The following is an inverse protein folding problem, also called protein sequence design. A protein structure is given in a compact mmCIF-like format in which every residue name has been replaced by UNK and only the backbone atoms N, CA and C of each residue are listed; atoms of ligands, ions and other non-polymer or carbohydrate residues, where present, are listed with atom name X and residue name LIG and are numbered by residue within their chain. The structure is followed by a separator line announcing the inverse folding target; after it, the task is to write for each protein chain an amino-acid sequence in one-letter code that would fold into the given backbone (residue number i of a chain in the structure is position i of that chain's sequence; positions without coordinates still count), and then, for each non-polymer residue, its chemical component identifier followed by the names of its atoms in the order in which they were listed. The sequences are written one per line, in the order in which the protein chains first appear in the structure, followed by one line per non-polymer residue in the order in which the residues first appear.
data_IF_609110227446
#
_entry.id   IF_609110227446
#
_cell.length_a   1.000
_cell.length_b   1.000
_cell.length_c   1.000
_cell.angle_alpha   90.00
_cell.angle_beta   90.00
_cell.angle_gamma   90.00
#
_symmetry.space_group_name_H-M   'P 1'
#
loop_
_entity.id
_entity.type
_entity.pdbx_description
1 polymer ?
#
# COMPACT_ATOMS: atom_id res chain seq x y z
N UNK A 1 16.88 7.17 18.45
CA UNK A 1 16.67 7.01 19.64
C UNK A 1 17.27 8.49 20.12
N UNK A 2 16.57 9.12 21.00
CA UNK A 2 16.58 10.59 21.40
C UNK A 2 17.26 10.20 22.84
N UNK A 3 18.35 9.91 22.73
CA UNK A 3 19.05 9.76 23.56
C UNK A 3 20.32 10.81 23.72
N UNK A 4 21.17 10.89 25.13
CA UNK A 4 22.47 12.03 25.05
C UNK A 4 23.34 10.83 24.90
N UNK A 5 24.58 11.29 24.76
CA UNK A 5 25.99 10.53 24.26
C UNK A 5 26.13 10.15 25.44
N UNK A 6 25.87 9.96 26.50
CA UNK A 6 26.38 9.73 28.21
C UNK A 6 25.78 8.75 28.58
N UNK A 7 24.48 8.50 27.80
CA UNK A 7 23.63 7.28 28.17
C UNK A 7 23.86 6.66 27.08
N UNK A 8 24.63 6.06 26.13
CA UNK A 8 24.36 4.98 25.42
C UNK A 8 25.93 4.54 25.76
N UNK A 9 26.13 2.95 26.12
CA UNK A 9 27.15 1.80 26.11
C UNK A 9 27.03 1.01 24.77
N UNK A 10 28.44 0.68 24.36
CA UNK A 10 28.44 0.19 23.00
C UNK A 10 27.82 -1.29 22.96
N UNK A 11 27.54 -1.71 24.59
CA UNK A 11 26.98 -3.32 24.10
C UNK A 11 25.11 -3.18 24.72
N UNK A 12 25.10 -1.85 24.77
CA UNK A 12 23.67 -1.24 25.41
C UNK A 12 22.82 -1.96 23.97
N UNK A 13 21.65 -2.64 24.75
CA UNK A 13 20.71 -3.41 23.66
C UNK A 13 19.80 -2.36 22.98
N UNK A 14 20.00 -2.16 21.82
CA UNK A 14 18.83 -1.22 20.93
C UNK A 14 17.42 -1.13 21.44
N UNK A 15 16.58 -2.32 21.25
CA UNK A 15 15.55 -2.20 21.44
C UNK A 15 15.08 -2.25 23.60
N UNK A 16 15.83 -2.44 24.32
CA UNK A 16 15.63 -2.56 25.84
C UNK A 16 15.86 -0.41 25.52
N UNK A 17 16.82 -0.01 25.05
CA UNK A 17 16.92 1.46 24.89
C UNK A 17 15.53 2.19 24.24
N UNK A 18 14.44 1.44 24.12
CA UNK A 18 13.33 2.42 23.29
C UNK A 18 13.45 2.01 21.67
N UNK A 19 14.50 1.15 20.91
CA UNK A 19 14.03 1.04 20.00
C UNK A 19 13.18 -0.40 19.19
N UNK A 20 12.58 -0.02 17.90
CA UNK A 20 11.60 -1.39 17.61
C UNK A 20 11.92 -1.65 16.11
N UNK A 21 11.06 -2.56 15.53
CA UNK A 21 11.46 -3.06 14.10
C UNK A 21 11.66 -1.48 12.87
N UNK A 22 10.92 -1.23 13.22
CA UNK A 22 10.98 0.21 11.99
C UNK A 22 12.26 0.74 12.36
N UNK A 23 12.75 1.44 13.23
CA UNK A 23 14.00 1.99 13.79
C UNK A 23 14.68 0.87 12.80
N UNK A 24 14.85 -0.43 13.64
CA UNK A 24 16.05 -1.24 12.99
C UNK A 24 16.25 -1.53 11.76
N UNK A 25 15.09 -1.29 11.25
CA UNK A 25 15.07 -1.41 9.51
C UNK A 25 15.64 -0.41 8.99
N UNK A 26 15.32 0.55 9.79
CA UNK A 26 15.83 2.23 9.78
C UNK A 26 17.56 2.40 9.61
N UNK A 27 17.91 1.98 10.54
CA UNK A 27 18.79 1.89 11.12
C UNK A 27 19.87 1.12 9.88
N UNK A 28 19.81 -0.36 9.59
CA UNK A 28 20.31 -1.32 8.61
C UNK A 28 20.14 -0.23 7.85
N UNK A 29 19.46 0.47 7.15
CA UNK A 29 19.21 0.84 5.99
C UNK A 29 20.27 2.03 5.88
N UNK A 30 20.16 2.91 6.74
CA UNK A 30 21.95 4.19 7.15
C UNK A 30 22.51 3.71 7.49
N UNK A 31 23.14 2.04 7.69
CA UNK A 31 24.43 1.55 7.63
C UNK A 31 24.77 0.98 6.51
N UNK A 32 24.02 0.37 5.38
CA UNK A 32 23.95 -0.27 4.26
C UNK A 32 24.91 1.25 3.54
N UNK A 33 24.28 2.30 3.32
CA UNK A 33 24.50 3.91 2.61
C UNK A 33 25.72 4.32 3.03
N UNK A 34 25.57 4.51 4.31
CA UNK A 34 27.40 4.33 4.76
C UNK A 34 28.44 4.10 5.00
N UNK A 35 28.09 2.69 4.54
CA UNK A 35 29.58 1.69 4.86
C UNK A 35 28.96 1.05 3.80
N UNK A 36 28.44 0.83 2.47
CA UNK A 36 28.35 0.23 1.34
C UNK A 36 28.14 -1.48 1.82
N UNK A 37 27.93 -1.73 2.84
CA UNK A 37 27.90 -3.60 2.97
C UNK A 37 26.18 -3.93 3.29
N UNK A 38 26.32 -5.00 3.43
CA UNK A 38 25.21 -5.97 3.08
C UNK A 38 24.78 -6.43 4.70
N UNK A 39 24.16 -5.84 5.40
CA UNK A 39 24.10 -6.41 7.00
C UNK A 39 22.44 -7.31 6.90
N UNK A 40 22.46 -8.50 6.99
CA UNK A 40 20.84 -9.29 7.17
C UNK A 40 20.24 -8.50 8.61
N UNK A 41 19.03 -8.15 8.19
CA UNK A 41 18.41 -7.41 9.46
C UNK A 41 18.34 -8.58 10.48
N UNK A 42 18.06 -9.64 10.27
CA UNK A 42 18.31 -11.32 11.46
C UNK A 42 19.64 -11.06 12.40
N UNK A 43 20.56 -10.77 11.43
CA UNK A 43 21.89 -10.96 12.05
C UNK A 43 21.80 -9.90 13.16
N UNK A 44 21.15 -8.35 13.10
CA UNK A 44 21.00 -7.34 13.77
C UNK A 44 20.16 -7.45 15.21
N UNK A 45 19.08 -8.40 14.55
CA UNK A 45 18.15 -8.56 15.96
C UNK A 45 18.91 -9.72 17.00
N UNK A 46 19.84 -10.30 16.71
CA UNK A 46 20.62 -11.57 17.29
C UNK A 46 21.89 -10.77 18.27
N UNK A 47 22.19 -9.60 17.59
CA UNK A 47 23.47 -9.21 18.23
C UNK A 47 22.75 -7.50 18.05
N UNK A 48 21.66 -6.85 18.58
CA UNK A 48 21.26 -5.81 18.69
C UNK A 48 21.69 -4.55 19.66
N UNK A 49 23.16 -4.30 19.49
CA UNK A 49 24.18 -3.34 20.07
C UNK A 49 25.20 -2.87 19.39
N UNK A 50 25.55 -1.77 19.51
CA UNK A 50 26.69 -0.50 18.77
C UNK A 50 28.02 -1.95 18.56
N UNK A 51 28.64 -2.29 19.94
CA UNK A 51 29.65 -3.74 19.24
C UNK A 51 29.35 -5.00 18.49
N UNK A 52 28.31 -5.42 18.04
CA UNK A 52 27.74 -6.18 17.45
C UNK A 52 27.92 -5.69 15.95
N UNK A 53 26.70 -4.50 16.01
CA UNK A 53 26.79 -4.28 14.60
C UNK A 53 28.24 -4.06 14.03
N UNK A 54 29.39 -3.81 15.06
CA UNK A 54 30.89 -2.89 14.14
C UNK A 54 31.32 -4.51 13.79
N UNK A 55 31.16 -5.63 14.88
CA UNK A 55 31.55 -6.74 14.25
C UNK A 55 31.35 -7.14 12.89
N UNK A 56 29.84 -7.46 13.21
CA UNK A 56 28.86 -8.05 11.57
C UNK A 56 29.83 -6.94 10.30
N UNK A 57 29.55 -5.33 10.72
CA UNK A 57 29.98 -4.73 9.60
C UNK A 57 31.56 -4.91 9.04
N UNK A 58 32.61 -5.42 10.32
CA UNK A 58 33.83 -6.13 9.79
C UNK A 58 33.79 -6.99 8.98
N UNK A 59 33.12 -7.82 9.09
CA UNK A 59 32.82 -9.16 8.67
C UNK A 59 31.86 -9.23 6.99
N UNK A 60 31.44 -8.02 6.98
CA UNK A 60 30.42 -7.73 5.84
C UNK A 60 30.71 -7.99 4.68
N UNK A 61 30.44 -8.40 3.63
CA UNK A 61 30.93 -8.18 1.85
C UNK A 61 30.19 -6.64 2.03
N UNK A 62 31.17 -5.95 0.22
CA UNK A 62 30.78 -5.33 0.26
C UNK A 62 29.71 -5.23 -0.46
N UNK A 63 28.31 -4.06 -0.35
CA UNK A 63 26.98 -4.26 -1.02
C UNK A 63 27.17 -4.63 -2.35
N UNK A 64 26.89 -5.44 -3.16
CA UNK A 64 26.01 -5.51 -4.56
C UNK A 64 25.58 -5.59 -4.55
N UNK A 65 24.35 -4.77 -3.95
CA UNK A 65 22.88 -3.93 -4.18
C UNK A 65 22.57 -3.08 -5.73
N UNK A 66 22.18 -3.46 -6.49
CA UNK A 66 21.80 -2.57 -7.75
C UNK A 66 21.23 -1.63 -6.60
N UNK A 67 21.67 0.02 -7.42
CA UNK A 67 20.72 1.01 -6.85
C UNK A 67 19.35 0.81 -7.82
N UNK A 68 18.32 1.53 -6.97
CA UNK A 68 16.86 1.78 -7.30
C UNK A 68 17.44 2.78 -8.38
N UNK A 69 17.29 2.41 -9.45
CA UNK A 69 16.90 3.59 -10.62
C UNK A 69 15.51 3.83 -11.53
N UNK A 70 15.14 5.01 -11.79
CA UNK A 70 13.99 4.81 -12.79
C UNK A 70 14.16 4.28 -14.03
N UNK A 71 13.42 3.92 -13.78
CA UNK A 71 12.91 2.64 -15.02
C UNK A 71 12.38 3.97 -16.14
N UNK A 72 12.99 3.65 -17.76
CA UNK A 72 12.88 4.56 -18.58
C UNK A 72 11.24 4.17 -18.37
N UNK A 73 10.67 5.94 -19.64
CA UNK A 73 9.09 5.92 -19.84
C UNK A 73 9.19 6.43 -20.89
N UNK A 74 10.49 6.08 -22.39
CA UNK A 74 10.05 5.76 -23.63
C UNK A 74 10.95 5.35 -23.98
N UNK A 75 10.45 4.50 -24.87
CA UNK A 75 11.83 3.32 -25.73
C UNK A 75 12.50 3.83 -26.48
N UNK A 76 13.33 2.88 -27.08
CA UNK A 76 14.54 3.63 -28.22
C UNK A 76 14.18 4.76 -29.63
N UNK A 77 13.20 4.85 -29.74
CA UNK A 77 12.60 5.28 -31.26
C UNK A 77 11.27 6.37 -30.21
N UNK A 78 11.63 7.30 -28.87
CA UNK A 78 10.86 7.72 -28.48
C UNK A 78 9.44 7.61 -28.25
N UNK A 79 8.67 6.88 -28.17
CA UNK A 79 7.45 6.26 -28.01
C UNK A 79 6.96 6.13 -26.38
N UNK A 80 5.70 6.38 -25.90
CA UNK A 80 6.06 6.35 -24.26
C UNK A 80 5.56 4.59 -24.27
N UNK A 81 6.06 4.28 -22.87
CA UNK A 81 5.82 2.46 -22.25
C UNK A 81 4.95 2.87 -21.46
N UNK A 82 4.28 2.08 -21.56
CA UNK A 82 3.27 2.50 -20.28
C UNK A 82 2.83 1.12 -19.81
N UNK A 83 3.69 -0.46 -20.71
CA UNK A 83 3.79 -1.55 -19.87
C UNK A 83 4.85 -2.00 -19.46
N UNK A 84 4.97 -2.35 -18.42
CA UNK A 84 6.05 -2.88 -17.59
C UNK A 84 6.24 -3.98 -16.75
N UNK A 85 7.12 -4.90 -16.55
CA UNK A 85 7.33 -5.82 -15.78
C UNK A 85 6.63 -6.38 -14.19
N UNK A 86 5.88 -7.19 -13.68
CA UNK A 86 4.93 -7.25 -12.41
C UNK A 86 6.68 -7.19 -11.37
N UNK A 87 6.22 -6.49 -10.13
CA UNK A 87 7.02 -7.05 -9.45
C UNK A 87 7.32 -8.07 -8.66
N UNK A 88 8.15 -8.96 -7.73
CA UNK A 88 7.95 -10.01 -7.04
C UNK A 88 6.70 -10.54 -6.79
N UNK A 89 6.15 -9.28 -5.91
CA UNK A 89 5.31 -9.16 -4.53
C UNK A 89 3.43 -9.00 -5.84
N UNK A 90 3.63 -8.43 -6.60
CA UNK A 90 2.94 -8.54 -7.82
C UNK A 90 2.77 -9.68 -8.46
N UNK A 91 3.59 -10.26 -8.91
CA UNK A 91 3.67 -11.65 -9.30
C UNK A 91 3.31 -12.54 -8.40
N UNK A 92 3.70 -12.74 -7.68
CA UNK A 92 2.79 -13.55 -6.40
C UNK A 92 0.96 -13.80 -5.92
N UNK A 93 1.04 -12.29 -5.85
CA UNK A 93 -0.57 -11.77 -6.20
C UNK A 93 -1.64 -12.03 -7.32
N UNK A 94 -0.89 -11.72 -8.44
CA UNK A 94 -1.56 -12.13 -9.67
C UNK A 94 -1.41 -13.62 -9.71
N UNK A 95 -0.64 -14.25 -9.23
CA UNK A 95 -0.33 -16.11 -9.53
C UNK A 95 -1.54 -16.23 -8.43
N UNK A 96 -1.73 -16.18 -7.22
CA UNK A 96 -2.71 -16.73 -6.31
C UNK A 96 -4.41 -16.00 -6.89
N UNK A 97 -4.66 -15.30 -7.52
CA UNK A 97 -5.71 -14.75 -8.13
C UNK A 97 -5.96 -15.39 -9.84
N UNK A 98 -4.85 -15.78 -10.30
CA UNK A 98 -5.62 -17.09 -11.37
C UNK A 98 -5.97 -18.36 -10.81
N UNK A 99 -5.40 -18.92 -9.63
CA UNK A 99 -5.11 -19.94 -8.69
C UNK A 99 -7.04 -20.07 -8.46
N UNK A 100 -7.35 -18.67 -7.59
CA UNK A 100 -8.37 -18.67 -7.23
C UNK A 100 -9.38 -17.56 -7.73
N UNK A 101 -9.91 -17.70 -9.30
CA UNK A 101 -10.63 -16.50 -9.63
C UNK A 101 -11.87 -16.63 -8.88
N UNK A 102 -12.02 -14.92 -9.30
CA UNK A 102 -13.31 -14.07 -8.29
C UNK A 102 -13.26 -14.30 -6.40
N UNK A 103 -11.94 -14.30 -6.06
CA UNK A 103 -11.42 -14.42 -4.87
C UNK A 103 -11.67 -12.79 -4.10
N UNK A 104 -11.99 -12.84 -2.86
CA UNK A 104 -11.65 -10.86 -2.27
C UNK A 104 -10.80 -10.98 -1.40
N UNK A 105 -10.15 -12.82 -0.79
CA UNK A 105 -9.03 -12.69 -0.15
C UNK A 105 -7.58 -11.38 -0.12
N UNK A 106 -7.83 -10.96 -1.22
CA UNK A 106 -6.48 -9.66 -1.10
C UNK A 106 -7.21 -7.98 -1.29
N UNK A 107 -8.71 -8.33 -1.04
CA UNK A 107 -8.82 -6.64 -0.54
C UNK A 107 -8.56 -6.35 0.55
N UNK A 108 -8.25 -4.80 0.02
CA UNK A 108 -7.93 -4.05 1.45
C UNK A 108 -9.32 -3.41 1.92
N UNK A 109 -10.14 -3.34 2.19
CA UNK A 109 -11.53 -2.70 2.85
C UNK A 109 -11.14 -1.55 4.29
N UNK A 110 -11.54 -0.06 4.04
CA UNK A 110 -11.37 0.53 5.19
C UNK A 110 -12.42 1.51 4.93
N UNK A 111 -13.42 1.80 6.49
CA UNK A 111 -14.58 2.65 6.71
C UNK A 111 -13.72 3.52 7.52
N UNK A 112 -14.44 5.11 7.48
CA UNK A 112 -14.41 5.81 8.50
C UNK A 112 -15.97 6.74 8.29
N UNK A 113 -16.18 6.83 9.71
CA UNK A 113 -17.27 7.77 9.85
C UNK A 113 -16.60 9.34 9.93
N UNK A 114 -17.51 10.02 8.93
CA UNK A 114 -17.09 11.88 8.35
C UNK A 114 -18.48 11.96 8.95
N UNK A 115 -17.83 13.30 9.76
CA UNK A 115 -18.53 14.32 10.90
C UNK A 115 -18.69 15.40 10.29
N UNK A 116 -19.85 16.25 9.90
CA UNK A 116 -20.21 17.40 9.34
C UNK A 116 -20.76 17.09 8.53
N UNK A 117 -21.13 18.99 7.69
CA UNK A 117 -21.26 18.78 5.95
C UNK A 117 -20.47 18.10 5.67
N UNK A 118 -20.42 17.71 4.20
CA UNK A 118 -19.66 17.25 3.37
C UNK A 118 -20.16 16.95 1.60
N UNK A 119 -19.25 17.66 0.87
CA UNK A 119 -19.71 17.68 -0.75
C UNK A 119 -19.50 16.63 -1.32
N UNK A 120 -20.08 15.94 -1.44
CA UNK A 120 -20.02 14.20 -1.99
C UNK A 120 -19.17 14.65 -3.64
N UNK A 121 -19.11 15.65 -4.15
CA UNK A 121 -19.00 15.62 -5.55
C UNK A 121 -17.57 16.27 -5.53
N UNK A 122 -16.88 17.13 -4.51
CA UNK A 122 -15.73 17.63 -4.33
C UNK A 122 -15.21 16.62 -3.70
N UNK A 123 -15.40 15.33 -2.87
CA UNK A 123 -14.98 14.84 -2.32
C UNK A 123 -14.26 13.49 -3.34
N UNK A 124 -15.51 13.47 -4.50
CA UNK A 124 -15.05 12.35 -5.70
C UNK A 124 -14.66 13.25 -6.46
N UNK A 125 -13.79 14.00 -6.94
CA UNK A 125 -12.69 15.17 -7.48
C UNK A 125 -11.64 14.55 -6.95
N UNK A 126 -11.39 15.02 -5.27
CA UNK A 126 -10.20 14.84 -4.58
C UNK A 126 -10.05 13.05 -4.70
N UNK A 127 -10.87 12.46 -4.78
CA UNK A 127 -10.43 11.34 -5.11
C UNK A 127 -9.88 10.57 -6.45
N UNK A 128 -10.24 11.19 -7.68
CA UNK A 128 -10.05 11.43 -9.55
C UNK A 128 -8.24 11.93 -9.36
N UNK A 129 -8.25 13.50 -8.55
CA UNK A 129 -7.13 13.97 -8.16
C UNK A 129 -5.81 13.16 -8.21
N UNK A 130 -5.99 12.58 -6.72
CA UNK A 130 -5.40 11.32 -6.10
C UNK A 130 -4.81 10.49 -7.41
N UNK A 131 -5.97 9.48 -7.99
CA UNK A 131 -6.12 8.49 -9.06
C UNK A 131 -5.25 9.25 -10.34
N UNK A 132 -4.92 10.73 -11.14
CA UNK A 132 -4.29 11.16 -11.70
C UNK A 132 -2.89 10.93 -11.06
N UNK A 133 -2.82 11.46 -10.35
CA UNK A 133 -1.71 11.80 -9.70
C UNK A 133 -0.79 10.16 -9.41
N UNK A 134 -1.08 9.18 -8.87
CA UNK A 134 -0.61 8.30 -8.75
C UNK A 134 -0.98 7.01 -9.50
N UNK A 135 0.26 6.51 -10.41
CA UNK A 135 0.20 5.62 -11.46
C UNK A 135 -0.56 4.11 -11.24
N UNK A 136 -0.27 4.19 -10.00
CA UNK A 136 -0.44 2.85 -9.43
C UNK A 136 -1.79 2.44 -9.39
N UNK A 137 -2.53 3.82 -8.89
CA UNK A 137 -3.94 3.62 -8.93
C UNK A 137 -4.90 3.39 -10.29
N UNK A 138 -4.67 3.46 -11.47
CA UNK A 138 -4.72 3.51 -12.59
C UNK A 138 -4.08 2.55 -13.60
N UNK A 139 -3.23 1.07 -12.57
CA UNK A 139 -2.72 0.25 -13.08
C UNK A 139 -3.60 -0.61 -13.30
N UNK A 140 -3.65 -1.62 -14.40
CA UNK A 140 -4.25 -3.34 -14.14
C UNK A 140 -3.09 -4.31 -14.58
N UNK A 141 -3.40 -5.55 -14.79
CA UNK A 141 -2.55 -6.24 -14.73
C UNK A 141 -2.94 -7.52 -16.12
N UNK A 142 -2.96 -7.14 -17.18
CA UNK A 142 -3.44 -7.91 -18.46
C UNK A 142 -2.85 -9.43 -18.58
N UNK A 143 -2.46 -10.19 -18.75
CA UNK A 143 -2.06 -10.96 -19.25
C UNK A 143 -2.11 -11.34 -20.91
N UNK A 144 -0.59 -11.53 -21.33
CA UNK A 144 -0.59 -11.94 -22.81
C UNK A 144 0.25 -12.81 -23.20
N UNK A 145 -0.07 -14.14 -23.62
CA UNK A 145 0.47 -15.56 -23.60
C UNK A 145 1.08 -16.23 -22.63
N UNK A 146 0.31 -16.01 -20.94
CA UNK A 146 0.13 -16.27 -19.92
C UNK A 146 1.07 -15.49 -19.05
N UNK A 147 2.06 -14.77 -19.67
CA UNK A 147 2.44 -13.65 -18.73
C UNK A 147 1.84 -12.45 -18.63
N UNK A 148 1.66 -12.05 -17.12
CA UNK A 148 1.18 -10.80 -16.32
C UNK A 148 1.32 -9.79 -16.89
N UNK A 149 1.77 -8.63 -17.17
CA UNK A 149 2.08 -7.26 -17.10
C UNK A 149 1.58 -5.98 -16.76
N UNK A 150 2.28 -5.19 -16.19
CA UNK A 150 1.65 -3.94 -15.38
C UNK A 150 1.11 -3.02 -17.24
N UNK A 151 -0.09 -2.85 -16.73
CA UNK A 151 0.04 -1.73 -18.31
C UNK A 151 -0.71 -0.93 -16.82
N UNK A 152 -0.56 0.86 -17.17
CA UNK A 152 -0.83 2.14 -16.79
C UNK A 152 -1.57 2.66 -17.41
N UNK A 153 -2.59 2.77 -17.29
CA UNK A 153 -3.95 3.99 -18.11
C UNK A 153 -3.61 4.76 -17.74
N UNK A 154 -3.46 6.07 -18.85
CA UNK A 154 -3.33 7.21 -19.20
C UNK A 154 -4.65 7.64 -18.07
N UNK A 155 -5.83 7.59 -17.98
CA UNK A 155 -6.70 7.89 -17.60
C UNK A 155 -7.37 6.78 -17.03
N UNK A 156 -7.99 7.19 -15.61
CA UNK A 156 -9.23 6.10 -15.18
C UNK A 156 -10.20 7.12 -14.39
N UNK A 157 -11.06 6.82 -14.43
CA UNK A 157 -12.11 7.65 -13.78
C UNK A 157 -12.68 6.76 -12.89
N UNK A 158 -12.48 7.69 -11.71
CA UNK A 158 -13.49 6.75 -10.77
C UNK A 158 -14.59 7.65 -10.14
N UNK A 159 -15.41 6.62 -9.69
CA UNK A 159 -16.85 7.05 -9.43
C UNK A 159 -17.13 6.64 -7.85
N UNK A 160 -17.78 7.41 -7.35
CA UNK A 160 -17.83 7.72 -5.58
C UNK A 160 -19.49 7.10 -5.87
N UNK A 161 -19.63 5.80 -5.23
CA UNK A 161 -21.48 4.67 -5.41
C UNK A 161 -22.02 6.03 -4.20
N UNK A 162 -22.94 6.29 -4.04
CA UNK A 162 -23.89 7.20 -3.11
C UNK A 162 -24.92 6.68 -2.81
N UNK A 163 -25.08 6.10 -1.70
CA UNK A 163 -26.29 5.39 -0.94
C UNK A 163 -26.35 6.58 0.00
N UNK A 164 -28.10 6.71 0.07
CA UNK A 164 -28.99 7.62 1.38
C UNK A 164 -29.88 6.37 1.86
N UNK A 165 -29.24 6.24 3.17
CA UNK A 165 -29.71 5.68 4.29
C UNK A 165 -30.57 7.05 5.28
N UNK A 166 -30.32 7.92 5.30
CA UNK A 166 -30.84 8.97 6.01
C UNK A 166 -32.27 9.21 6.41
N UNK A 167 -33.36 8.21 5.30
CA UNK A 167 -34.66 8.08 5.78
C UNK A 167 -34.87 6.76 6.60
N UNK A 168 -34.49 5.97 7.12
CA UNK A 168 -34.57 4.89 7.63
C UNK A 168 -34.98 5.45 9.11
N UNK A 169 -35.74 5.16 9.69
CA UNK A 169 -36.57 5.07 11.06
C UNK A 169 -35.97 5.78 12.29
N UNK A 170 -34.81 4.55 12.44
CA UNK A 170 -33.83 4.47 13.43
C UNK A 170 -32.32 4.69 13.09
N UNK A 171 -31.09 5.26 14.38
CA UNK A 171 -29.83 5.39 14.19
C UNK A 171 -29.12 4.06 13.82
N UNK A 172 -29.74 2.97 14.75
CA UNK A 172 -29.63 1.68 14.65
C UNK A 172 -29.79 1.38 13.38
N UNK A 173 -30.67 1.44 12.91
CA UNK A 173 -31.16 0.48 11.18
C UNK A 173 -30.57 1.27 10.26
N UNK A 174 -29.69 2.48 10.60
CA UNK A 174 -29.04 3.13 9.72
C UNK A 174 -27.50 2.92 9.70
N UNK A 175 -27.08 2.38 10.72
CA UNK A 175 -26.00 1.96 11.23
C UNK A 175 -25.54 0.11 10.42
N UNK A 176 -26.52 -0.32 11.35
CA UNK A 176 -26.86 -2.25 10.46
C UNK A 176 -26.77 -2.09 9.26
N UNK A 177 -27.75 -1.42 8.47
CA UNK A 177 -27.57 -1.14 7.22
C UNK A 177 -26.38 -0.82 6.43
N UNK A 178 -25.40 0.28 6.98
CA UNK A 178 -24.55 0.80 6.53
C UNK A 178 -23.76 -0.11 6.52
N UNK A 179 -23.50 -1.10 7.70
CA UNK A 179 -22.81 -1.84 7.65
C UNK A 179 -22.74 -3.10 6.87
N UNK A 180 -23.78 -3.82 6.65
CA UNK A 180 -24.38 -4.76 5.49
C UNK A 180 -23.81 -4.59 3.75
N UNK A 181 -23.85 -3.09 3.51
CA UNK A 181 -23.44 -2.84 2.77
C UNK A 181 -21.94 -2.59 2.38
N UNK A 182 -20.99 -1.89 3.86
CA UNK A 182 -19.83 -2.56 3.88
C UNK A 182 -19.21 -4.33 3.92
N UNK A 183 -19.52 -4.65 4.52
CA UNK A 183 -19.64 -6.08 4.25
C UNK A 183 -19.49 -6.62 2.92
N UNK A 184 -21.09 -6.40 2.40
CA UNK A 184 -20.79 -6.54 0.80
C UNK A 184 -19.90 -5.82 -0.03
N UNK A 185 -19.60 -4.76 0.12
CA UNK A 185 -18.57 -4.10 -1.22
C UNK A 185 -16.77 -4.82 -0.29
N UNK A 186 -16.76 -5.07 0.75
CA UNK A 186 -15.27 -5.86 0.89
C UNK A 186 -15.22 -6.93 0.18
N UNK A 187 -16.02 -7.75 0.43
CA UNK A 187 -16.36 -9.65 -0.42
C UNK A 187 -16.56 -9.28 -1.86
N UNK A 188 -16.52 -8.14 -2.54
CA UNK A 188 -16.65 -8.04 -3.88
C UNK A 188 -15.73 -8.45 -4.75
N UNK A 189 -14.92 -9.41 -5.49
CA UNK A 189 -13.72 -9.54 -6.27
C UNK A 189 -13.63 -8.66 -7.17
N UNK A 190 -11.92 -8.23 -7.61
CA UNK A 190 -11.86 -7.44 -8.39
C UNK A 190 -11.15 -8.23 -9.52
N UNK A 191 -11.46 -7.65 -10.86
CA UNK A 191 -10.98 -8.21 -12.07
C UNK A 191 -9.70 -7.61 -12.68
N UNK A 192 -8.54 -8.11 -11.97
CA UNK A 192 -6.78 -7.45 -12.43
C UNK A 192 -6.72 -6.95 -13.70
N UNK A 193 -7.35 -7.79 -15.00
CA UNK A 193 -7.42 -7.67 -16.10
C UNK A 193 -7.68 -6.24 -16.38
N UNK A 194 -8.93 -5.50 -16.05
CA UNK A 194 -9.59 -4.70 -16.00
C UNK A 194 -9.76 -3.00 -15.78
N UNK A 195 -9.99 -3.50 -13.74
CA UNK A 195 -9.99 -2.21 -13.15
C UNK A 195 -11.60 -1.80 -13.39
N UNK A 196 -11.09 -0.69 -12.72
CA UNK A 196 -10.53 -0.01 -11.34
C UNK A 196 -10.65 -1.18 -10.41
N UNK A 197 -9.09 -0.71 -9.82
CA UNK A 197 -9.11 -1.91 -8.37
C UNK A 197 -9.06 -1.16 -7.11
N UNK A 198 -9.63 0.02 -7.34
CA UNK A 198 -9.95 0.75 -6.53
C UNK A 198 -11.69 1.14 -6.18
N UNK A 199 -12.60 0.50 -5.81
CA UNK A 199 -13.94 1.14 -5.09
C UNK A 199 -14.24 1.95 -3.96
N UNK A 200 -15.03 3.05 -4.18
CA UNK A 200 -15.48 3.64 -3.28
C UNK A 200 -16.99 3.80 -3.14
N UNK A 201 -17.80 3.77 -1.73
CA UNK A 201 -18.86 3.89 -1.75
C UNK A 201 -19.07 5.22 -0.37
N UNK A 202 -19.76 6.33 -0.48
CA UNK A 202 -20.25 7.31 0.46
C UNK A 202 -21.71 6.68 0.64
N UNK A 203 -21.98 6.37 1.92
CA UNK A 203 -23.50 5.90 3.03
C UNK A 203 -23.55 7.31 3.72
N UNK A 204 -24.51 7.85 3.46
CA UNK A 204 -24.96 9.06 4.23
C UNK A 204 -26.28 8.51 5.05
N UNK A 205 -25.71 9.23 6.63
CA UNK A 205 -26.66 8.09 7.86
C UNK A 205 -27.57 9.72 8.01
N UNK A 206 -27.20 10.53 7.82
CA UNK A 206 -27.90 11.68 8.27
C UNK A 206 -27.21 13.25 7.46
N UNK A 207 -27.60 14.41 7.60
CA UNK A 207 -27.13 15.75 6.79
C UNK A 207 -25.41 16.07 7.35
N UNK A 208 -25.23 15.52 8.58
CA UNK A 208 -24.17 15.17 9.59
C UNK A 208 -23.37 14.27 9.70
N UNK A 209 -23.77 13.25 8.92
CA UNK A 209 -22.81 12.15 9.38
C UNK A 209 -22.54 11.17 8.20
N UNK A 210 -21.61 10.72 7.67
CA UNK A 210 -21.42 9.45 6.16
C UNK A 210 -20.67 8.76 6.70
N UNK A 211 -20.47 7.61 6.31
CA UNK A 211 -19.91 6.70 6.06
C UNK A 211 -18.74 6.48 5.00
N UNK A 212 -17.45 6.49 4.50
CA UNK A 212 -16.97 6.71 3.50
C UNK A 212 -16.22 5.11 3.66
N UNK A 213 -16.37 4.16 2.68
CA UNK A 213 -15.79 2.94 2.30
C UNK A 213 -14.96 2.97 1.01
N UNK A 214 -14.13 2.34 1.16
CA UNK A 214 -12.64 2.40 0.10
C UNK A 214 -12.61 0.88 0.09
N UNK A 215 -12.25 0.39 -1.02
CA UNK A 215 -11.88 -1.22 -0.81
C UNK A 215 -10.77 -1.23 -2.22
N UNK A 216 -9.75 -1.38 -1.99
CA UNK A 216 -8.42 -1.29 -3.50
C UNK A 216 -8.18 -2.92 -3.12
N UNK A 217 -7.69 -3.52 -4.55
CA UNK A 217 -6.86 -4.58 -4.44
C UNK A 217 -5.40 -4.61 -3.44
N UNK A 218 -5.48 -5.80 -3.30
CA UNK A 218 -3.11 -5.85 -2.49
C UNK A 218 -2.46 -5.47 -3.77
N UNK A 219 -2.68 -5.55 -4.48
CA UNK A 219 -1.43 -5.58 -6.32
C UNK A 219 -1.68 -4.70 -6.23
N UNK A 220 -2.27 -3.21 -6.23
CA UNK A 220 -1.99 -1.61 -6.50
C UNK A 220 -1.73 -0.66 -5.25
N UNK A 221 -2.02 -1.38 -3.96
CA UNK A 221 -1.53 -0.42 -2.88
C UNK A 221 -0.48 -1.53 -1.46
N UNK A 222 -0.09 -1.14 -0.96
CA UNK A 222 0.70 -2.05 0.22
C UNK A 222 0.48 -1.38 2.02
N UNK A 223 0.15 -2.10 2.84
CA UNK A 223 -0.80 -1.25 4.16
C UNK A 223 0.44 -0.75 5.04
#
# INVERSE_FOLDING_TARGET
LKLEAEQRGVNDNFFELGGHSLLATQLISRVRQQFASELPLKAFFEQAHIAGLAALLSEAEASRVLPILPTSRTSADGSPIDVFPLSYAQERLWFIDQLEPNSAGYNIPGAVIIKGELDSDHLEQAFNLIIARHENLRTIFPSQEGKAQQLILDQLTFKLERIDLSHHDSYEARHQKAQQYCQTEAGKPFDLSRGPLIRGQLIKLSQQEHILMLTMHHIISDG
#
